data_IF_669515460416
#
_entry.id   IF_669515460416
#
_cell.length_a   1.000
_cell.length_b   1.000
_cell.length_c   1.000
_cell.angle_alpha   90.00
_cell.angle_beta   90.00
_cell.angle_gamma   90.00
#
_symmetry.space_group_name_H-M   'P 1'
#
loop_
_entity.id
_entity.type
_entity.pdbx_description
1 polymer ?
#
# COMPACT_ATOMS: atom_id res chain seq x y z
N UNK A 1 15.24 10.67 -6.07
CA UNK A 1 15.08 9.16 -4.89
C UNK A 1 13.52 9.66 -3.52
N UNK A 2 12.54 9.10 -4.07
CA UNK A 2 11.57 9.26 -2.63
C UNK A 2 11.73 8.17 -1.29
N UNK A 3 11.73 9.03 -0.43
CA UNK A 3 12.13 8.58 1.09
C UNK A 3 11.21 8.04 1.80
N UNK A 4 11.51 7.00 2.61
CA UNK A 4 10.81 6.27 3.38
C UNK A 4 9.86 7.20 4.24
N UNK A 5 10.14 8.87 4.51
CA UNK A 5 9.48 9.67 5.13
C UNK A 5 8.37 9.88 4.32
N UNK A 6 8.86 10.44 2.62
CA UNK A 6 8.13 10.97 2.12
C UNK A 6 7.18 9.60 2.03
N UNK A 7 7.10 8.66 1.85
CA UNK A 7 6.20 7.37 1.56
C UNK A 7 5.20 7.37 2.68
N UNK A 8 5.58 7.54 3.85
CA UNK A 8 4.67 7.88 4.95
C UNK A 8 3.32 8.97 4.79
N UNK A 9 4.03 10.28 4.35
CA UNK A 9 3.60 11.70 4.46
C UNK A 9 2.44 11.41 2.85
N UNK A 10 2.60 11.10 1.92
CA UNK A 10 2.01 11.03 0.96
C UNK A 10 0.91 9.41 1.05
N UNK A 11 1.18 8.70 1.57
CA UNK A 11 0.19 7.95 2.40
C UNK A 11 -0.47 8.18 3.31
N UNK A 12 -0.31 9.24 4.10
CA UNK A 12 -1.33 10.37 5.31
C UNK A 12 -2.10 10.97 4.59
N UNK A 13 -1.62 11.93 2.87
CA UNK A 13 -2.48 12.53 2.22
C UNK A 13 -3.04 11.66 1.33
N UNK A 14 -3.58 10.49 0.85
CA UNK A 14 -4.11 9.66 0.63
C UNK A 14 -5.05 8.48 2.05
N UNK A 15 -4.86 8.95 2.85
CA UNK A 15 -5.60 7.68 3.78
C UNK A 15 -7.20 8.16 3.71
N UNK A 16 -7.65 8.99 3.50
CA UNK A 16 -9.01 9.26 3.02
C UNK A 16 -9.44 8.77 1.93
N UNK A 17 -8.48 8.56 0.99
CA UNK A 17 -8.68 7.61 -0.05
C UNK A 17 -9.21 6.03 -0.12
N UNK A 18 -7.91 5.74 1.08
CA UNK A 18 -8.00 4.13 1.74
C UNK A 18 -8.82 4.28 2.33
N UNK A 19 -9.36 4.85 3.02
CA UNK A 19 -10.26 4.32 3.62
C UNK A 19 -12.00 4.35 3.14
N UNK A 20 -11.52 5.37 2.06
CA UNK A 20 -13.53 5.47 1.25
C UNK A 20 -12.73 4.30 0.38
N UNK A 21 -11.72 3.58 0.00
CA UNK A 21 -12.00 2.23 -0.90
C UNK A 21 -11.72 1.36 -0.04
N UNK A 22 -12.11 0.94 1.32
CA UNK A 22 -12.03 -0.07 2.13
C UNK A 22 -13.66 -0.17 2.43
N UNK A 23 -14.49 1.25 2.89
CA UNK A 23 -15.18 1.23 3.06
C UNK A 23 -16.20 1.27 2.06
N UNK A 24 -15.66 1.31 0.90
CA UNK A 24 -16.31 0.67 -0.94
C UNK A 24 -16.45 -0.92 -0.63
N UNK A 25 -16.16 -1.77 0.05
CA UNK A 25 -15.66 -3.02 -0.07
C UNK A 25 -15.91 -3.77 1.18
N UNK A 26 -16.94 -2.84 2.35
CA UNK A 26 -17.33 -3.11 3.30
C UNK A 26 -16.13 -3.45 4.13
N UNK A 27 -15.12 -3.17 4.38
CA UNK A 27 -14.08 -2.90 4.94
C UNK A 27 -13.75 -2.34 6.21
N UNK A 28 -13.79 -2.25 7.20
CA UNK A 28 -13.45 -1.39 8.21
C UNK A 28 -11.59 -1.52 8.41
N UNK A 29 -10.65 -0.59 8.90
CA UNK A 29 -9.29 -0.47 9.25
C UNK A 29 -9.66 -1.57 10.82
N UNK A 30 -10.78 -2.08 11.70
CA UNK A 30 -10.63 -2.64 12.33
C UNK A 30 -10.61 -4.08 11.43
N UNK A 31 -11.69 -4.26 10.88
CA UNK A 31 -11.89 -5.73 10.43
C UNK A 31 -10.59 -6.55 9.35
N UNK A 32 -10.24 -5.35 8.95
CA UNK A 32 -8.79 -5.00 8.10
C UNK A 32 -7.90 -5.74 9.41
N UNK A 33 -7.66 -5.18 10.35
CA UNK A 33 -6.99 -5.69 11.56
C UNK A 33 -7.15 -6.68 12.23
N UNK A 34 -8.55 -6.58 12.53
CA UNK A 34 -8.70 -8.47 12.84
C UNK A 34 -8.34 -9.60 12.09
N UNK A 35 -8.68 -9.62 10.58
CA UNK A 35 -7.68 -10.72 9.50
C UNK A 35 -6.63 -10.39 9.49
N UNK A 36 -5.88 -9.84 9.95
CA UNK A 36 -4.13 -9.84 9.50
C UNK A 36 -3.88 -10.18 11.28
N UNK A 37 -4.68 -10.26 12.13
CA UNK A 37 -4.37 -10.51 13.79
C UNK A 37 -3.85 -9.15 14.05
N UNK A 38 -4.03 -8.18 13.70
CA UNK A 38 -3.36 -6.82 14.20
C UNK A 38 -3.62 -5.90 14.97
N UNK A 39 -3.62 -4.78 15.35
CA UNK A 39 -4.16 -4.30 16.28
C UNK A 39 -4.64 -2.63 15.37
N UNK A 40 -5.59 -2.66 15.50
CA UNK A 40 -6.25 -1.24 14.81
C UNK A 40 -5.97 -0.22 14.48
N UNK A 41 -4.95 0.19 15.68
CA UNK A 41 -4.35 1.34 15.60
C UNK A 41 -2.67 1.36 14.91
N UNK A 42 -1.99 0.02 15.10
CA UNK A 42 -1.04 -0.37 14.17
C UNK A 42 -1.52 -0.71 12.77
N UNK A 43 -2.83 -0.32 12.18
CA UNK A 43 -3.36 -0.36 10.98
C UNK A 43 -3.54 1.29 10.53
N UNK A 44 -4.07 1.90 11.79
CA UNK A 44 -4.11 3.46 11.50
C UNK A 44 -3.38 4.15 11.76
N UNK A 45 -2.11 3.92 12.20
CA UNK A 45 -0.62 4.32 12.42
C UNK A 45 -0.03 3.91 11.04
N UNK A 46 -0.51 2.68 10.14
CA UNK A 46 0.46 2.47 8.61
C UNK A 46 -0.56 3.93 8.10
N UNK A 47 -1.78 3.70 7.65
CA UNK A 47 -2.50 4.67 6.91
C UNK A 47 -2.45 6.05 7.18
N UNK A 48 -1.82 6.46 8.05
CA UNK A 48 -1.67 7.63 8.11
C UNK A 48 0.01 8.26 8.16
N UNK A 49 0.99 7.06 7.74
CA UNK A 49 2.15 7.37 7.39
C UNK A 49 2.89 7.38 8.63
N UNK A 50 2.73 7.26 9.63
CA UNK A 50 3.13 7.40 11.30
C UNK A 50 4.29 5.89 11.44
N UNK A 51 3.72 5.14 10.82
CA UNK A 51 4.08 3.23 10.71
C UNK A 51 4.18 2.49 9.50
N UNK A 52 5.15 2.00 8.94
CA UNK A 52 5.39 1.44 7.88
C UNK A 52 5.17 -0.30 8.28
N UNK A 53 4.11 -0.53 8.16
CA UNK A 53 4.18 -1.79 7.92
C UNK A 53 3.66 -3.22 7.00
N UNK A 54 4.57 -3.94 6.58
CA UNK A 54 4.67 -4.83 5.15
C UNK A 54 3.18 -5.31 5.06
N UNK A 55 2.30 -6.26 6.47
CA UNK A 55 1.51 -6.92 6.92
C UNK A 55 -0.03 -6.27 6.37
N UNK A 56 0.40 -4.87 6.47
CA UNK A 56 -0.90 -4.15 6.66
C UNK A 56 -0.94 -3.55 5.05
N UNK A 57 -0.10 -2.95 4.49
CA UNK A 57 0.32 -2.69 3.12
C UNK A 57 -0.30 -3.92 2.36
N UNK A 58 0.30 -5.14 2.26
CA UNK A 58 0.01 -6.31 1.36
C UNK A 58 -1.43 -6.49 1.74
N UNK A 59 -1.84 -6.66 3.10
CA UNK A 59 -3.50 -6.76 3.15
C UNK A 59 -4.26 -5.94 2.15
N UNK A 60 -4.07 -4.69 2.69
CA UNK A 60 -4.87 -3.36 1.59
C UNK A 60 -4.32 -3.57 0.29
N UNK A 61 -3.83 -4.47 -0.04
CA UNK A 61 -3.62 -4.42 -1.47
C UNK A 61 -4.44 -5.47 -1.90
N UNK A 62 -4.24 -6.48 -0.97
CA UNK A 62 -5.20 -8.45 -1.28
C UNK A 62 -6.56 -7.59 -1.32
N UNK A 63 -6.70 -6.70 -0.20
CA UNK A 63 -8.72 -5.94 -0.35
C UNK A 63 -8.50 -5.12 -1.30
N UNK A 64 -7.85 -4.97 -2.78
CA UNK A 64 -7.81 -3.99 -3.76
C UNK A 64 -7.54 -3.00 -3.43
N UNK A 65 -6.85 -1.87 -2.65
CA UNK A 65 -6.82 -0.59 -2.54
C UNK A 65 -5.23 -0.80 -3.45
N UNK A 66 -5.82 0.39 -4.55
CA UNK A 66 -4.70 0.51 -5.40
C UNK A 66 -3.44 1.26 -4.95
N UNK A 67 -1.99 0.74 -5.54
CA UNK A 67 -0.85 0.71 -5.20
C UNK A 67 -0.38 2.13 -5.08
N UNK A 68 -1.18 3.19 -6.24
CA UNK A 68 -1.12 4.74 -6.01
C UNK A 68 -1.39 5.26 -4.57
N UNK A 69 -1.64 4.82 -3.94
CA UNK A 69 -2.22 5.18 -2.65
C UNK A 69 -1.44 4.31 -1.48
N UNK A 70 -1.10 3.17 -1.66
CA UNK A 70 -0.04 2.27 -0.91
C UNK A 70 1.19 2.97 -0.51
N UNK A 71 1.84 3.73 -1.17
CA UNK A 71 3.53 4.39 -1.01
C UNK A 71 4.49 3.65 -0.73
N UNK A 72 4.60 2.29 -1.32
CA UNK A 72 4.98 0.94 -0.48
C UNK A 72 6.41 1.04 -0.60
N UNK A 73 7.24 1.45 0.26
CA UNK A 73 8.96 1.42 0.29
C UNK A 73 9.74 0.92 -0.64
N UNK A 74 9.11 -0.26 -0.10
CA UNK A 74 9.56 -1.83 -0.71
C UNK A 74 9.55 -1.84 -2.28
N UNK A 75 8.61 -1.01 -2.85
CA UNK A 75 8.25 -0.65 -4.24
C UNK A 75 9.05 -0.17 -5.16
N UNK A 76 8.73 1.04 -4.27
CA UNK A 76 10.15 2.61 -4.30
C UNK A 76 11.62 2.55 -4.62
N UNK A 77 11.99 1.63 -3.50
CA UNK A 77 13.17 0.75 -3.64
C UNK A 77 13.72 0.09 -5.02
N UNK A 78 12.82 -0.42 -5.77
CA UNK A 78 12.99 -1.66 -6.25
C UNK A 78 13.39 -0.64 -7.55
N UNK A 79 14.70 -0.38 -8.05
CA UNK A 79 14.66 0.00 -9.50
C UNK A 79 13.52 -0.34 -10.41
N UNK A 80 12.68 0.16 -11.05
CA UNK A 80 11.71 -0.66 -12.10
C UNK A 80 12.76 -1.34 -12.71
N UNK A 81 12.02 -2.59 -12.60
CA UNK A 81 13.05 -4.17 -13.80
C UNK A 81 12.59 -3.19 -15.07
N UNK A 82 13.77 -2.61 -15.80
CA UNK A 82 13.81 -2.18 -17.19
C UNK A 82 12.86 -3.51 -17.58
N UNK A 83 11.76 -2.92 -18.39
CA UNK A 83 10.72 -3.80 -19.27
C UNK A 83 12.07 -4.05 -20.34
N UNK A 84 12.17 -5.52 -20.23
CA UNK A 84 12.97 -6.32 -21.05
C UNK A 84 12.10 -6.45 -22.63
N UNK A 85 13.48 -6.03 -23.34
CA UNK A 85 12.21 -5.95 -24.95
C UNK A 85 11.71 -7.30 -24.59
N UNK A 86 10.16 -7.57 -24.79
CA UNK A 86 10.34 -8.82 -25.71
C UNK A 86 10.41 -9.31 -27.20
N UNK A 87 11.49 -10.17 -26.90
CA UNK A 87 11.78 -10.28 -28.70
C UNK A 87 10.85 -11.36 -29.17
N UNK A 88 9.99 -10.54 -30.19
CA UNK A 88 9.26 -11.15 -31.01
C UNK A 88 9.62 -10.55 -32.65
N UNK A 89 10.02 -10.46 -33.69
CA UNK A 89 9.80 -12.24 -34.43
C UNK A 89 11.07 -12.67 -34.55
N UNK A 90 11.07 -13.90 -35.15
CA UNK A 90 12.11 -14.76 -35.66
C UNK A 90 11.55 -14.72 -37.37
N UNK A 91 11.74 -14.02 -38.03
CA UNK A 91 11.40 -14.42 -39.75
C UNK A 91 12.58 -14.82 -40.60
#
# INVERSE_FOLDING_TARGET
>A
MMTRADCGHRRGDASDFIRRELRRRNHTMRSLAALIGLSGEAVAKTVRGELHSPRVLDALRDLGVPEKYLFDPRRLAQPQPLTQPERQDAA
#
